data_IF_111419879751
#
_entry.id   IF_111419879751
#
_cell.length_a   1.000
_cell.length_b   1.000
_cell.length_c   1.000
_cell.angle_alpha   90.00
_cell.angle_beta   90.00
_cell.angle_gamma   90.00
#
_symmetry.space_group_name_H-M   'P 1'
#
loop_
_entity.id
_entity.type
_entity.pdbx_description
1 polymer ?
#
# COMPACT_ATOMS: atom_id res chain seq x y z
N UNK A 1 -16.73 -17.01 -5.93
CA UNK A 1 -15.66 -15.90 -4.86
C UNK A 1 -15.18 -16.72 -3.59
N UNK A 2 -14.00 -16.34 -3.70
CA UNK A 2 -13.23 -16.90 -2.24
C UNK A 2 -12.82 -16.01 -1.04
N UNK A 3 -13.15 -14.71 -1.62
CA UNK A 3 -13.42 -13.78 -0.68
C UNK A 3 -12.07 -13.81 0.10
N UNK A 4 -10.86 -13.43 -0.56
CA UNK A 4 -9.48 -13.66 -0.37
C UNK A 4 -8.89 -12.15 0.10
N UNK A 5 -9.53 -10.92 -0.70
CA UNK A 5 -8.91 -9.80 -0.34
C UNK A 5 -9.44 -9.60 0.72
N UNK A 6 -11.20 -9.83 1.97
CA UNK A 6 -11.83 -9.58 2.77
C UNK A 6 -10.90 -10.24 3.83
N UNK A 7 -10.26 -11.33 3.44
CA UNK A 7 -10.17 -12.40 4.75
C UNK A 7 -9.51 -11.88 6.06
N UNK A 8 -8.83 -10.79 6.32
CA UNK A 8 -8.58 -10.11 7.59
C UNK A 8 -9.46 -8.60 8.27
N UNK A 9 -9.90 -8.22 6.77
CA UNK A 9 -10.96 -7.04 6.84
C UNK A 9 -11.54 -7.59 7.70
N UNK A 10 -12.11 -6.67 9.01
CA UNK A 10 -13.44 -7.21 9.77
C UNK A 10 -15.05 -7.22 9.00
N UNK A 11 -15.27 -7.94 9.41
CA UNK A 11 -16.55 -8.20 9.26
C UNK A 11 -18.22 -7.39 9.26
N UNK A 12 -17.80 -6.13 10.01
CA UNK A 12 -18.11 -4.68 10.03
C UNK A 12 -17.93 -4.45 8.58
N UNK A 13 -16.74 -3.99 8.06
CA UNK A 13 -15.90 -3.58 6.80
C UNK A 13 -16.82 -4.61 5.77
N UNK A 14 -17.43 -6.23 5.63
CA UNK A 14 -17.79 -6.90 5.01
C UNK A 14 -17.01 -7.87 4.49
N UNK A 15 -15.64 -8.08 5.04
CA UNK A 15 -14.83 -8.85 5.41
C UNK A 15 -14.72 -10.21 5.88
N UNK A 16 -13.78 -10.96 6.52
CA UNK A 16 -14.24 -12.16 6.69
C UNK A 16 -13.66 -12.43 8.59
N UNK A 17 -13.12 -11.30 8.79
CA UNK A 17 -12.48 -10.75 10.06
C UNK A 17 -11.43 -12.07 10.99
N UNK A 18 -10.79 -12.88 10.19
CA UNK A 18 -9.98 -14.17 10.19
C UNK A 18 -8.59 -13.76 10.93
N UNK A 19 -8.07 -14.56 11.87
CA UNK A 19 -6.84 -14.37 12.38
C UNK A 19 -5.63 -14.08 11.49
N UNK A 20 -4.43 -13.80 11.96
CA UNK A 20 -2.93 -13.43 11.26
C UNK A 20 -2.56 -15.03 10.81
N UNK A 21 -3.12 -16.24 11.96
CA UNK A 21 -2.59 -17.36 11.48
C UNK A 21 -3.41 -18.01 10.20
N UNK A 22 -4.90 -17.81 10.18
CA UNK A 22 -5.37 -18.42 9.01
C UNK A 22 -4.74 -17.14 7.55
N UNK A 23 -4.84 -16.55 7.82
CA UNK A 23 -4.18 -15.73 6.61
C UNK A 23 -2.84 -16.18 6.41
N UNK A 24 -2.32 -16.54 7.11
CA UNK A 24 -0.55 -17.25 6.99
C UNK A 24 -0.57 -18.19 6.56
N UNK A 25 -1.68 -19.25 6.62
CA UNK A 25 -1.78 -20.96 6.32
C UNK A 25 -2.61 -20.59 4.75
N UNK A 26 -3.45 -19.36 4.99
CA UNK A 26 -3.94 -19.21 3.19
C UNK A 26 -3.14 -18.93 2.10
N UNK A 27 -2.08 -17.84 2.57
CA UNK A 27 -1.03 -17.52 1.94
C UNK A 27 0.29 -18.65 1.41
N UNK A 28 0.25 -19.32 2.59
CA UNK A 28 1.54 -20.36 2.57
C UNK A 28 0.98 -21.19 1.00
N UNK A 29 -0.68 -21.68 1.50
CA UNK A 29 -0.86 -22.65 0.22
C UNK A 29 -1.09 -21.49 -1.17
N UNK A 30 -1.28 -20.25 -1.31
CA UNK A 30 -1.59 -19.81 -2.80
C UNK A 30 0.48 -19.60 -2.98
N UNK A 31 1.73 -19.44 -2.02
CA UNK A 31 2.64 -19.51 -2.72
C UNK A 31 3.36 -20.36 -2.91
N UNK A 32 2.77 -21.66 -2.70
CA UNK A 32 3.12 -23.09 -3.13
C UNK A 32 2.64 -23.30 -4.69
N UNK A 33 1.58 -22.43 -4.81
CA UNK A 33 0.72 -22.80 -6.42
C UNK A 33 1.98 -21.58 -7.32
N UNK A 34 1.63 -19.88 -6.88
CA UNK A 34 2.40 -18.93 -7.39
C UNK A 34 2.48 -17.96 -6.29
N UNK A 35 4.02 -17.77 -6.04
CA UNK A 35 4.45 -16.96 -4.79
C UNK A 35 4.30 -15.22 -5.30
N UNK A 36 4.01 -15.09 -6.84
CA UNK A 36 3.50 -13.49 -6.54
C UNK A 36 2.34 -13.35 -6.32
N UNK A 37 1.18 -14.19 -6.57
CA UNK A 37 0.03 -14.16 -5.74
C UNK A 37 -0.12 -13.82 -4.75
N UNK A 38 0.27 -14.27 -3.61
CA UNK A 38 0.60 -14.25 -2.69
C UNK A 38 1.31 -12.84 -1.86
N UNK A 39 2.05 -12.36 -2.73
CA UNK A 39 2.85 -10.97 -2.53
C UNK A 39 1.75 -9.98 -2.83
N UNK A 40 0.81 -10.07 -3.71
CA UNK A 40 -0.49 -9.24 -4.17
C UNK A 40 -1.15 -8.86 -2.78
N UNK A 41 -1.58 -10.35 -2.59
CA UNK A 41 -2.85 -10.36 -1.35
C UNK A 41 -1.82 -9.75 -0.22
N UNK A 42 -0.29 -10.28 0.24
CA UNK A 42 -0.08 -9.45 1.28
C UNK A 42 0.16 -7.73 1.49
N UNK A 43 0.53 -8.25 0.15
CA UNK A 43 0.58 -5.76 -0.12
C UNK A 43 -0.41 -4.91 0.22
N UNK A 44 -2.06 -6.08 -0.11
CA UNK A 44 -2.94 -5.62 -0.45
C UNK A 44 -3.35 -5.57 1.18
N UNK A 45 -3.21 -6.26 1.94
CA UNK A 45 -3.60 -6.42 3.54
C UNK A 45 -2.27 -5.19 4.35
N UNK A 46 -1.32 -5.04 4.17
CA UNK A 46 -0.89 -4.26 4.50
C UNK A 46 -1.50 -2.93 4.79
N UNK A 47 -2.30 -2.31 4.07
CA UNK A 47 -2.59 -1.27 3.54
C UNK A 47 -4.39 -1.58 4.81
N UNK A 48 -5.36 -2.67 4.30
CA UNK A 48 -6.53 -2.68 4.83
C UNK A 48 -5.77 -3.00 6.44
N UNK A 49 -4.99 -3.03 6.82
CA UNK A 49 -4.54 -3.58 8.09
C UNK A 49 -4.00 -1.66 9.07
N UNK A 50 -3.24 -1.03 7.95
CA UNK A 50 -2.98 -0.15 8.35
C UNK A 50 -4.48 1.15 8.50
N UNK A 51 -5.00 0.94 7.74
CA UNK A 51 -6.38 1.46 7.59
C UNK A 51 -7.47 1.39 9.14
N UNK A 52 -7.16 -0.03 9.34
CA UNK A 52 -7.92 -0.32 10.39
C UNK A 52 -7.42 -0.36 11.74
N UNK A 53 -5.97 -0.47 12.06
CA UNK A 53 -5.53 0.34 13.03
C UNK A 53 -5.24 1.97 12.81
N UNK A 54 -4.75 2.37 12.20
CA UNK A 54 -5.13 4.42 12.25
C UNK A 54 -5.68 5.29 11.43
N UNK A 55 -6.51 3.96 10.88
CA UNK A 55 -7.59 5.07 9.98
C UNK A 55 -8.59 6.26 10.57
N UNK A 56 -8.98 7.24 10.38
CA UNK A 56 -10.28 7.45 10.64
C UNK A 56 -11.71 6.91 10.71
N UNK A 57 -12.63 6.84 11.47
CA UNK A 57 -13.70 6.18 11.16
C UNK A 57 -14.50 6.45 9.47
N UNK A 58 -14.26 7.57 8.86
CA UNK A 58 -14.90 8.07 7.70
C UNK A 58 -13.92 7.69 6.89
N UNK A 59 -12.53 7.25 6.48
CA UNK A 59 -11.44 6.43 5.96
C UNK A 59 -11.48 4.65 5.86
N UNK A 60 -11.66 4.47 7.13
CA UNK A 60 -12.16 2.97 7.42
C UNK A 60 -13.66 2.43 6.59
N UNK A 61 -14.39 3.47 6.66
CA UNK A 61 -16.01 3.30 6.47
C UNK A 61 -15.85 3.46 4.64
N UNK A 62 -15.06 4.07 4.39
CA UNK A 62 -14.91 4.39 2.30
C UNK A 62 -13.89 2.81 2.42
N UNK A 63 -12.88 3.18 2.50
CA UNK A 63 -12.12 2.19 2.11
C UNK A 63 -12.07 0.67 2.14
N UNK A 64 -12.79 0.21 3.52
CA UNK A 64 -12.35 -1.11 3.99
C UNK A 64 -13.45 -1.90 3.01
N UNK A 65 -14.61 -1.66 3.07
CA UNK A 65 -15.56 -2.40 2.25
C UNK A 65 -15.25 -2.35 1.00
N UNK A 66 -14.62 -1.99 0.06
CA UNK A 66 -14.01 -1.89 -1.64
C UNK A 66 -12.94 -2.68 -1.33
N UNK A 67 -12.74 -2.54 -0.40
CA UNK A 67 -10.96 -3.37 -0.45
C UNK A 67 -11.42 -4.84 0.04
N UNK A 68 -12.46 -4.76 1.00
CA UNK A 68 -13.19 -6.17 1.01
C UNK A 68 -13.35 -7.11 -0.18
N UNK A 69 -14.50 -6.55 -0.95
CA UNK A 69 -15.01 -6.55 -2.31
C UNK A 69 -13.72 -7.31 -3.65
N UNK A 70 -12.83 -6.60 -2.98
CA UNK A 70 -11.48 -6.12 -3.99
C UNK A 70 -11.74 -5.14 -5.53
N UNK A 71 -12.48 -4.42 -4.85
CA UNK A 71 -13.07 -3.44 -5.93
C UNK A 71 -11.74 -1.99 -5.72
N UNK A 72 -11.35 -2.06 -4.25
CA UNK A 72 -9.92 -1.51 -4.26
C UNK A 72 -8.96 -2.30 -3.68
N UNK A 73 -7.91 -1.94 -4.45
CA UNK A 73 -6.64 -2.93 -4.70
C UNK A 73 -5.66 -1.73 -3.94
N UNK A 74 -4.97 -2.29 -2.47
CA UNK A 74 -3.88 -1.33 -2.02
C UNK A 74 -2.04 -1.75 -2.52
N UNK A 75 -2.20 -0.97 -2.77
CA UNK A 75 -0.32 -0.54 -2.75
C UNK A 75 0.71 -0.07 -1.38
N UNK A 76 1.57 -0.68 -0.94
CA UNK A 76 2.40 0.75 -0.16
C UNK A 76 3.78 0.28 -0.25
N UNK A 77 3.52 1.90 -0.53
CA UNK A 77 4.89 2.81 -1.02
C UNK A 77 6.03 3.34 0.02
N UNK A 78 7.09 2.26 0.30
CA UNK A 78 7.97 2.79 1.35
C UNK A 78 9.53 3.01 0.71
N UNK A 79 10.00 1.92 -0.39
CA UNK A 79 11.61 1.97 -0.42
C UNK A 79 11.62 3.17 -1.98
N UNK A 80 13.06 3.20 -1.68
CA UNK A 80 13.21 4.79 -2.43
C UNK A 80 14.70 3.73 -3.58
N UNK A 81 14.85 4.15 -4.31
CA UNK A 81 16.23 3.55 -5.07
C UNK A 81 17.27 3.81 -4.80
N UNK A 82 17.60 4.66 -3.18
CA UNK A 82 18.77 4.13 -2.61
C UNK A 82 18.69 3.81 -1.42
N UNK A 83 17.33 3.25 -0.80
CA UNK A 83 17.26 3.09 0.91
C UNK A 83 15.87 2.13 0.41
N UNK A 84 16.19 0.66 1.50
CA UNK A 84 15.01 0.28 1.74
C UNK A 84 14.66 -0.62 2.88
N UNK A 85 15.78 -1.14 3.74
CA UNK A 85 15.85 -1.32 5.19
C UNK A 85 16.12 -0.27 6.15
N UNK A 86 17.11 0.46 5.59
CA UNK A 86 17.28 2.13 5.96
C UNK A 86 16.09 2.88 5.79
N UNK A 87 14.65 2.41 6.85
CA UNK A 87 13.45 3.58 6.07
C UNK A 87 14.29 5.06 6.52
N UNK A 88 14.91 5.59 7.79
CA UNK A 88 14.77 6.64 8.19
C UNK A 88 15.69 7.70 7.02
N UNK A 89 16.03 6.83 6.18
CA UNK A 89 17.00 6.97 4.94
C UNK A 89 15.89 7.84 3.98
N UNK A 90 14.77 7.60 3.57
CA UNK A 90 13.67 8.11 2.68
C UNK A 90 14.09 9.43 2.74
N UNK A 91 14.20 10.04 1.50
CA UNK A 91 13.86 11.57 0.97
C UNK A 91 12.73 12.11 0.36
N UNK A 92 11.75 11.18 0.11
CA UNK A 92 10.35 11.78 -0.84
C UNK A 92 10.22 12.13 0.67
N UNK A 93 9.48 13.45 0.22
CA UNK A 93 8.61 14.43 1.51
C UNK A 93 6.80 14.57 0.99
N UNK A 94 6.38 15.48 2.27
CA UNK A 94 5.07 16.30 1.69
C UNK A 94 5.51 17.23 2.49
N UNK A 95 4.80 18.22 1.47
CA UNK A 95 5.17 20.01 2.14
C UNK A 95 3.73 20.25 2.29
N UNK A 96 3.24 21.16 3.37
CA UNK A 96 1.50 21.14 3.44
C UNK A 96 1.60 22.60 2.26
N UNK A 97 0.72 22.49 1.88
CA UNK A 97 0.48 24.02 0.86
C UNK A 97 -1.15 24.08 1.34
N UNK A 98 -1.58 25.16 1.96
CA UNK A 98 -2.96 25.36 2.58
C UNK A 98 -3.71 24.67 3.20
N UNK A 99 -4.35 24.08 2.63
CA UNK A 99 -5.72 22.77 3.38
C UNK A 99 -4.63 21.27 2.75
N UNK A 100 -3.94 21.32 1.74
CA UNK A 100 -3.15 19.90 0.67
C UNK A 100 -1.79 20.05 1.48
N UNK A 101 -1.44 18.80 1.03
CA UNK A 101 -0.12 18.95 0.82
C UNK A 101 0.38 18.18 -0.49
N UNK A 102 1.41 18.73 -0.69
CA UNK A 102 2.17 18.44 -1.76
C UNK A 102 3.39 17.27 -1.48
N UNK A 103 3.31 16.48 -2.45
CA UNK A 103 3.82 15.02 -2.14
C UNK A 103 5.11 15.04 -2.98
N UNK A 104 6.39 14.75 -2.99
CA UNK A 104 7.90 14.62 -4.13
C UNK A 104 8.51 13.96 -3.44
N UNK A 105 9.12 13.11 -4.67
CA UNK A 105 10.10 12.17 -4.54
C UNK A 105 9.76 11.15 -5.25
N UNK A 106 10.73 10.26 -5.30
CA UNK A 106 10.64 8.71 -6.21
C UNK A 106 10.77 7.92 -5.36
N UNK A 107 9.87 6.47 -5.37
CA UNK A 107 9.65 5.62 -4.36
C UNK A 107 9.82 4.43 -5.62
N UNK A 108 10.28 2.98 -5.24
CA UNK A 108 10.65 1.97 -6.09
C UNK A 108 10.21 0.81 -6.04
N UNK A 109 10.26 -0.53 -5.92
CA UNK A 109 9.93 -1.42 -5.93
C UNK A 109 8.49 -2.24 -5.33
N UNK A 110 7.05 -1.33 -5.89
CA UNK A 110 5.95 -1.08 -5.75
C UNK A 110 5.44 -2.29 -6.00
N UNK A 111 4.92 -3.16 -4.97
CA UNK A 111 4.26 -3.91 -5.30
C UNK A 111 2.66 -4.00 -5.37
N UNK A 112 1.81 -3.83 -6.59
CA UNK A 112 1.04 -3.55 -7.15
C UNK A 112 0.69 -2.14 -7.63
N UNK A 113 1.51 -1.39 -7.61
CA UNK A 113 1.72 -0.01 -8.15
C UNK A 113 0.59 0.67 -9.42
N UNK A 114 0.39 -0.72 -10.53
CA UNK A 114 0.22 -0.03 -11.09
C UNK A 114 -1.42 -1.15 -11.67
N UNK A 115 -1.73 -2.15 -10.90
CA UNK A 115 -2.96 -2.21 -10.53
C UNK A 115 -3.52 -1.93 -9.03
N UNK A 116 -3.03 -1.30 -8.63
CA UNK A 116 -3.52 -0.35 -7.23
C UNK A 116 -4.28 0.46 -7.54
N UNK A 117 -5.28 0.98 -6.81
CA UNK A 117 -6.39 2.41 -6.95
C UNK A 117 -6.26 3.35 -5.61
N UNK A 118 -5.52 2.80 -4.34
CA UNK A 118 -5.46 3.51 -3.35
C UNK A 118 -3.43 2.60 -2.66
N UNK A 119 -2.72 3.89 -2.99
CA UNK A 119 -1.34 3.98 -2.65
C UNK A 119 -1.19 4.28 -1.50
N UNK A 120 -0.61 3.57 -0.16
CA UNK A 120 -0.38 3.83 1.16
C UNK A 120 1.04 4.57 0.93
N UNK A 121 1.34 5.66 0.68
CA UNK A 121 2.89 6.27 0.94
C UNK A 121 3.04 7.09 2.07
N UNK A 122 4.55 6.38 2.40
CA UNK A 122 5.36 7.00 3.64
C UNK A 122 6.53 7.72 2.81
N UNK A 123 6.19 9.15 3.56
CA UNK A 123 6.91 9.96 3.31
C UNK A 123 7.51 10.86 4.49
N UNK A 124 8.37 12.28 4.61
CA UNK A 124 8.71 12.88 5.43
C UNK A 124 7.85 14.07 5.28
N UNK A 125 7.51 14.23 6.33
CA UNK A 125 6.30 15.65 6.68
C UNK A 125 6.93 16.54 8.18
N UNK A 126 7.85 16.06 8.61
CA UNK A 126 8.38 17.17 9.80
C UNK A 126 10.36 17.41 9.72
N UNK A 127 10.76 18.08 8.58
CA UNK A 127 12.14 18.41 9.10
C UNK A 127 13.11 18.75 10.43
N UNK A 128 11.98 19.11 11.19
CA UNK A 128 12.51 19.93 12.18
C UNK A 128 12.34 18.73 13.44
N UNK A 129 11.95 17.03 13.56
CA UNK A 129 12.28 16.78 14.56
C UNK A 129 13.05 16.35 14.92
N UNK A 130 13.61 16.05 16.19
CA UNK A 130 14.54 15.33 17.05
C UNK A 130 14.57 13.77 16.89
N UNK A 131 13.54 13.28 16.20
CA UNK A 131 13.89 11.69 15.61
C UNK A 131 13.58 11.74 14.25
N UNK A 132 14.77 11.19 13.62
CA UNK A 132 14.34 10.32 12.64
C UNK A 132 13.06 9.40 12.18
N UNK A 133 12.51 8.72 13.03
CA UNK A 133 11.45 7.78 13.06
C UNK A 133 10.30 8.83 13.59
N UNK A 134 9.96 9.76 13.82
CA UNK A 134 9.02 10.58 13.88
C UNK A 134 8.34 11.52 13.28
N UNK A 135 9.67 11.85 12.37
CA UNK A 135 9.29 12.54 11.22
C UNK A 135 8.53 12.48 9.54
N UNK A 136 7.80 11.23 9.98
CA UNK A 136 7.57 10.05 9.02
C UNK A 136 6.11 9.80 8.42
N UNK A 137 5.10 10.20 8.03
CA UNK A 137 3.83 10.31 7.79
C UNK A 137 3.47 9.28 6.40
N UNK A 138 2.09 8.30 6.80
CA UNK A 138 1.70 7.81 5.46
C UNK A 138 0.50 8.35 5.34
N UNK A 139 0.38 8.83 3.46
CA UNK A 139 -0.57 8.95 3.11
C UNK A 139 -1.55 7.84 2.16
N UNK A 140 -2.56 8.31 2.07
CA UNK A 140 -3.47 7.37 1.48
C UNK A 140 -3.93 8.42 -0.10
N UNK A 141 -3.03 7.88 -0.94
CA UNK A 141 -3.20 8.44 -2.33
C UNK A 141 -4.07 7.61 -3.25
N UNK A 142 -5.36 8.40 -3.71
CA UNK A 142 -6.06 7.24 -4.78
C UNK A 142 -5.54 7.72 -6.12
N UNK A 143 -5.49 6.75 -7.02
CA UNK A 143 -5.55 6.88 -8.02
C UNK A 143 -5.87 6.09 -9.50
N UNK A 144 -6.48 6.10 -10.30
CA UNK A 144 -6.73 4.75 -11.34
C UNK A 144 -5.83 3.74 -11.70
N UNK A 145 -6.16 3.00 -11.85
CA UNK A 145 -5.12 1.64 -12.06
C UNK A 145 -4.57 1.64 -13.44
N UNK A 146 -3.18 1.39 -13.33
CA UNK A 146 -2.62 1.70 -14.89
C UNK A 146 -1.18 1.91 -14.91
N UNK A 147 -0.37 2.32 -16.05
CA UNK A 147 0.94 2.94 -15.96
C UNK A 147 1.33 4.46 -16.74
N UNK A 148 2.15 4.64 -16.60
CA UNK A 148 2.21 6.09 -16.99
C UNK A 148 2.19 6.94 -16.27
N UNK A 149 1.70 8.42 -16.68
CA UNK A 149 1.29 9.46 -16.10
C UNK A 149 -0.18 9.00 -15.42
N UNK A 150 -0.52 8.74 -14.43
CA UNK A 150 -1.84 7.63 -14.25
C UNK A 150 -3.02 9.15 -12.97
N UNK A 151 -1.72 10.46 -12.36
CA UNK A 151 -2.59 11.35 -12.00
C UNK A 151 -1.57 12.55 -13.03
N UNK A 152 -1.86 14.02 -12.86
CA UNK A 152 -1.00 14.92 -12.78
C UNK A 152 0.12 14.87 -11.87
N UNK A 153 1.19 14.87 -12.68
CA UNK A 153 2.46 14.86 -11.52
C UNK A 153 2.90 13.19 -10.73
N UNK A 154 1.83 12.50 -11.00
CA UNK A 154 2.01 10.93 -10.78
C UNK A 154 2.16 9.67 -11.56
N UNK A 155 3.58 9.42 -12.16
CA UNK A 155 4.01 8.02 -12.88
C UNK A 155 4.41 7.05 -12.06
N UNK A 156 3.56 5.65 -12.90
CA UNK A 156 3.90 4.59 -12.24
C UNK A 156 4.80 4.45 -13.95
N UNK A 157 6.22 4.30 -14.12
CA UNK A 157 6.70 3.76 -15.39
C UNK A 157 6.33 2.23 -16.14
N UNK A 158 6.05 1.58 -15.90
CA UNK A 158 5.97 0.49 -16.21
C UNK A 158 6.31 -0.79 -14.71
N UNK A 159 6.26 -2.09 -15.45
CA UNK A 159 6.80 -3.36 -14.41
C UNK A 159 8.38 -3.33 -14.20
N UNK A 160 9.06 -3.38 -13.29
CA UNK A 160 10.21 -4.14 -13.17
C UNK A 160 10.43 -5.70 -13.46
N UNK A 161 11.01 -5.78 -14.79
CA UNK A 161 11.76 -6.71 -14.81
C UNK A 161 12.56 -7.90 -13.94
N UNK A 162 11.88 -9.24 -13.86
CA UNK A 162 12.53 -9.96 -12.56
C UNK A 162 12.72 -11.26 -12.71
N UNK A 163 13.47 -11.92 -12.33
CA UNK A 163 13.73 -13.93 -12.40
C UNK A 163 12.15 -14.08 -11.89
N UNK A 164 11.95 -14.20 -10.86
CA UNK A 164 10.56 -14.24 -10.44
C UNK A 164 9.49 -13.49 -9.87
N UNK A 165 9.12 -13.31 -9.00
CA UNK A 165 8.28 -12.15 -8.25
C UNK A 165 7.35 -11.17 -9.52
N UNK A 166 6.32 -12.05 -10.42
CA UNK A 166 5.88 -10.50 -11.06
C UNK A 166 5.00 -9.65 -11.08
N UNK A 167 4.36 -9.67 -9.60
CA UNK A 167 3.37 -8.52 -9.26
C UNK A 167 4.19 -6.81 -8.54
N UNK A 168 5.38 -6.77 -8.88
CA UNK A 168 6.14 -5.63 -8.30
C UNK A 168 6.41 -4.65 -9.94
N UNK A 169 5.65 -3.49 -9.13
CA UNK A 169 5.86 -2.32 -10.19
C UNK A 169 7.53 -1.10 -9.83
#
# INVERSE_FOLDING_TARGET
EMGIFGLMIPEEYGGLGESLLTYALCVEEIARGWMSVSGIVNTHFIVAYMLKQHGTEEQKAYFLPKMAAGETRGAFSMSEPHCGSDVAAIKSKAVRDGDDYVLDGQKMWLTNGGSSTVVAVLVKTDEGSDSVYRNMTTFLVEKPAGFGEVRPGLTIPGKIDKMGYKGVD
#
